data_IF_908029212666
#
_entry.id   IF_908029212666
#
_cell.length_a   1.000
_cell.length_b   1.000
_cell.length_c   1.000
_cell.angle_alpha   90.00
_cell.angle_beta   90.00
_cell.angle_gamma   90.00
#
_symmetry.space_group_name_H-M   'P 1'
#
loop_
_entity.id
_entity.type
_entity.pdbx_description
1 polymer ?
#
# COMPACT_ATOMS: atom_id res chain seq x y z
N UNK A 1 -26.22 95.15 -53.96
CA UNK A 1 -25.29 95.72 -53.56
C UNK A 1 -24.26 94.55 -53.76
N UNK A 2 -23.27 94.41 -54.37
CA UNK A 2 -21.86 94.29 -54.12
C UNK A 2 -21.56 92.68 -53.26
N UNK A 3 -21.03 91.32 -53.39
CA UNK A 3 -19.68 91.53 -54.24
C UNK A 3 -19.47 90.00 -54.75
N UNK A 4 -18.68 89.55 -55.36
CA UNK A 4 -18.35 87.95 -56.31
C UNK A 4 -17.06 87.69 -55.29
N UNK A 5 -17.47 86.06 -55.55
CA UNK A 5 -16.08 85.04 -54.87
C UNK A 5 -16.55 83.75 -54.83
N UNK A 6 -15.64 83.33 -55.98
CA UNK A 6 -15.80 81.63 -56.46
C UNK A 6 -14.06 81.91 -55.87
N UNK A 7 -14.02 80.38 -54.83
CA UNK A 7 -12.89 79.60 -54.48
C UNK A 7 -13.19 77.92 -54.78
N UNK A 8 -12.59 77.26 -55.39
CA UNK A 8 -12.34 75.72 -55.81
C UNK A 8 -11.64 74.87 -54.60
N UNK A 9 -12.04 73.80 -54.88
CA UNK A 9 -11.29 72.39 -54.72
C UNK A 9 -11.52 71.82 -53.34
N UNK A 10 -11.11 70.59 -53.17
CA UNK A 10 -11.28 69.18 -53.73
C UNK A 10 -12.67 68.42 -52.96
N UNK A 11 -13.04 67.53 -53.18
CA UNK A 11 -14.07 66.58 -52.78
C UNK A 11 -12.75 65.52 -52.08
N UNK A 12 -12.76 64.96 -50.70
CA UNK A 12 -11.95 64.34 -49.50
C UNK A 12 -13.12 62.86 -50.04
N UNK A 13 -12.36 61.78 -49.91
CA UNK A 13 -13.45 60.83 -50.15
C UNK A 13 -13.57 60.08 -48.60
N UNK A 14 -14.21 59.91 -48.53
CA UNK A 14 -15.27 59.09 -47.17
C UNK A 14 -14.07 57.84 -46.92
N UNK A 15 -13.38 57.70 -45.42
CA UNK A 15 -12.32 56.93 -44.89
C UNK A 15 -13.62 56.15 -44.25
N UNK A 16 -14.28 55.25 -44.10
CA UNK A 16 -15.09 54.55 -43.49
C UNK A 16 -14.27 53.48 -42.52
N UNK A 17 -14.54 54.30 -40.74
CA UNK A 17 -14.23 53.13 -39.84
C UNK A 17 -14.52 52.01 -40.17
N UNK A 18 -13.56 51.30 -40.02
CA UNK A 18 -13.66 49.87 -39.98
C UNK A 18 -13.88 50.09 -38.00
N UNK A 19 -14.54 49.02 -37.29
CA UNK A 19 -14.29 48.70 -36.15
C UNK A 19 -13.19 48.03 -36.19
N UNK A 20 -12.31 48.15 -34.85
CA UNK A 20 -11.39 46.90 -34.48
C UNK A 20 -11.97 46.15 -33.89
N UNK A 21 -12.07 44.58 -34.18
CA UNK A 21 -11.83 43.77 -33.42
C UNK A 21 -11.09 43.40 -32.44
N UNK A 22 -10.99 43.64 -31.16
CA UNK A 22 -9.76 43.34 -29.97
C UNK A 22 -9.89 41.78 -30.01
N UNK A 23 -8.76 40.84 -30.41
CA UNK A 23 -9.04 39.65 -30.28
C UNK A 23 -9.54 39.76 -29.11
N UNK A 24 -10.42 38.80 -28.22
CA UNK A 24 -10.68 38.00 -27.30
C UNK A 24 -9.49 36.76 -27.09
N UNK A 25 -8.66 37.73 -26.32
CA UNK A 25 -7.64 36.36 -25.77
C UNK A 25 -8.33 35.19 -24.83
N UNK A 26 -8.77 34.35 -25.91
CA UNK A 26 -9.13 32.77 -25.15
C UNK A 26 -7.73 32.74 -24.40
N UNK A 27 -8.44 32.35 -22.69
CA UNK A 27 -7.18 32.10 -21.95
C UNK A 27 -7.03 30.72 -21.90
N UNK A 28 -6.35 30.19 -22.74
CA UNK A 28 -5.61 29.19 -22.20
C UNK A 28 -5.27 28.83 -21.23
N UNK A 29 -6.68 27.89 -20.51
CA UNK A 29 -6.15 27.36 -19.01
C UNK A 29 -4.69 27.07 -18.96
N UNK A 30 -3.94 27.20 -18.39
CA UNK A 30 -2.76 26.74 -18.10
C UNK A 30 -2.93 25.72 -17.50
N UNK A 31 -2.55 24.23 -18.19
CA UNK A 31 -3.01 22.85 -17.41
C UNK A 31 -1.12 22.86 -17.08
N UNK A 32 -1.03 23.29 -15.55
CA UNK A 32 -0.32 22.56 -14.62
C UNK A 32 -0.13 21.50 -15.22
N UNK A 33 1.26 20.86 -15.22
CA UNK A 33 0.95 19.53 -15.08
C UNK A 33 0.80 18.64 -13.65
N UNK A 34 -0.58 18.48 -13.32
CA UNK A 34 -1.55 18.13 -12.42
C UNK A 34 -0.63 16.66 -11.95
N UNK A 35 0.37 16.33 -11.20
CA UNK A 35 0.81 15.18 -10.58
C UNK A 35 -0.49 14.62 -9.65
N UNK A 36 -0.90 13.13 -10.39
CA UNK A 36 -2.09 12.70 -9.85
C UNK A 36 -1.81 11.87 -8.58
N UNK A 37 -2.60 11.39 -7.95
CA UNK A 37 -2.32 10.54 -6.62
C UNK A 37 -1.85 9.10 -7.04
N UNK A 38 -2.54 8.68 -7.89
CA UNK A 38 -2.12 7.19 -8.62
C UNK A 38 -0.63 7.60 -9.20
N UNK A 39 -0.38 8.28 -9.84
CA UNK A 39 0.80 8.45 -10.23
C UNK A 39 2.21 8.68 -9.16
N UNK A 40 1.46 8.99 -8.06
CA UNK A 40 2.69 9.03 -6.77
C UNK A 40 3.11 8.14 -6.17
N UNK A 41 1.75 7.11 -6.03
CA UNK A 41 2.18 5.56 -5.74
C UNK A 41 3.23 4.79 -6.59
N UNK A 42 2.48 5.34 -8.31
CA UNK A 42 3.12 4.52 -9.14
C UNK A 42 4.88 4.62 -8.94
N UNK A 43 4.99 5.42 -9.07
CA UNK A 43 6.68 5.98 -9.23
C UNK A 43 7.23 6.13 -7.87
N UNK A 44 6.71 5.93 -6.99
CA UNK A 44 7.24 5.53 -5.34
C UNK A 44 7.63 3.74 -5.63
N UNK A 45 6.41 3.21 -5.79
CA UNK A 45 6.66 1.81 -6.42
C UNK A 45 7.83 1.37 -7.40
N UNK A 46 7.97 1.91 -8.67
CA UNK A 46 8.73 2.11 -9.31
C UNK A 46 10.41 2.19 -8.76
N UNK A 47 10.58 3.43 -7.97
CA UNK A 47 11.76 3.25 -7.92
C UNK A 47 12.23 2.34 -6.87
N UNK A 48 11.24 1.91 -5.86
CA UNK A 48 11.29 0.92 -4.55
C UNK A 48 11.50 -0.72 -5.20
N UNK A 49 11.16 -0.91 -6.68
CA UNK A 49 11.03 -2.06 -6.81
C UNK A 49 12.61 -3.46 -6.74
N UNK A 50 13.50 -2.39 -7.47
CA UNK A 50 14.53 -3.25 -6.71
C UNK A 50 14.98 -3.26 -5.85
N UNK A 51 14.79 -2.54 -4.58
CA UNK A 51 15.28 -2.99 -2.92
C UNK A 51 14.06 -3.84 -2.39
N UNK A 52 12.85 -3.44 -2.65
CA UNK A 52 12.05 -4.84 -2.19
C UNK A 52 12.32 -6.26 -2.60
N UNK A 53 12.31 -6.88 -1.65
CA UNK A 53 12.24 -8.34 -2.27
C UNK A 53 10.53 -8.77 -2.28
N UNK A 54 10.28 -9.44 -3.45
CA UNK A 54 8.83 -9.60 -4.15
C UNK A 54 7.92 -9.90 -3.21
N UNK A 55 7.74 -10.39 -1.74
CA UNK A 55 7.48 -10.56 -1.21
C UNK A 55 6.49 -8.70 -0.91
N UNK A 56 7.52 -8.52 0.03
CA UNK A 56 7.15 -6.91 0.50
C UNK A 56 6.32 -6.02 -0.72
N UNK A 57 7.30 -6.08 -2.14
CA UNK A 57 6.38 -4.93 -3.32
C UNK A 57 5.16 -5.75 -3.56
N UNK A 58 5.11 -6.96 -3.35
CA UNK A 58 2.78 -7.59 -3.27
C UNK A 58 2.70 -6.48 -2.46
N UNK A 59 2.81 -6.73 -1.60
CA UNK A 59 2.30 -6.71 -0.27
C UNK A 59 1.95 -4.49 -0.23
N UNK A 60 3.07 -3.78 -0.37
CA UNK A 60 2.93 -2.61 -1.05
C UNK A 60 1.95 -2.09 -1.36
N UNK A 61 2.18 -2.83 -2.85
CA UNK A 61 1.69 -2.88 -4.13
C UNK A 61 -0.46 -2.88 -3.96
N UNK A 62 -0.57 -4.40 -3.02
CA UNK A 62 -1.65 -4.57 -2.78
C UNK A 62 -2.32 -3.47 -1.62
N UNK A 63 -1.57 -2.97 -1.10
CA UNK A 63 -2.75 -1.55 0.13
C UNK A 63 -2.23 -0.09 -0.84
N UNK A 64 -1.10 0.28 -1.66
CA UNK A 64 -1.12 1.27 -2.45
C UNK A 64 -2.75 1.68 -3.49
N UNK A 65 -2.80 0.35 -4.13
CA UNK A 65 -4.22 -0.18 -4.90
C UNK A 65 -5.27 0.40 -4.38
N UNK A 66 -5.60 -0.40 -3.15
CA UNK A 66 -6.58 0.00 -2.05
C UNK A 66 -6.84 1.74 -1.60
N UNK A 67 -5.78 2.25 -1.66
CA UNK A 67 -5.78 3.23 -1.12
C UNK A 67 -5.89 4.39 -2.30
N UNK A 68 -5.08 4.08 -3.45
CA UNK A 68 -5.33 4.87 -4.86
C UNK A 68 -7.20 4.75 -5.03
N UNK A 69 -7.64 3.35 -5.09
CA UNK A 69 -9.50 3.29 -5.01
C UNK A 69 -10.05 4.27 -4.49
N UNK A 70 -9.28 4.34 -2.94
CA UNK A 70 -10.12 4.76 -2.32
C UNK A 70 -10.03 6.65 -2.21
N UNK A 71 -8.79 7.21 -2.62
CA UNK A 71 -8.53 8.88 -3.12
C UNK A 71 -9.95 8.52 -4.54
N UNK A 72 -9.81 7.70 -5.29
CA UNK A 72 -10.91 8.04 -6.96
C UNK A 72 -12.03 7.78 -6.27
N UNK A 73 -13.01 7.30 -5.19
CA UNK A 73 -14.03 7.28 -5.00
C UNK A 73 -14.03 8.21 -3.72
N UNK A 74 -13.53 8.69 -3.46
CA UNK A 74 -13.68 10.48 -3.15
C UNK A 74 -13.32 11.77 -3.71
N UNK A 75 -13.17 11.26 -5.06
CA UNK A 75 -12.90 12.59 -5.90
C UNK A 75 -11.46 13.13 -5.86
N UNK A 76 -10.76 12.70 -5.25
CA UNK A 76 -9.24 13.23 -4.99
C UNK A 76 -7.99 12.78 -5.68
N UNK A 77 -8.48 11.72 -6.81
CA UNK A 77 -7.38 11.37 -7.01
C UNK A 77 -6.69 12.14 -8.25
N UNK A 78 -7.02 13.26 -9.09
CA UNK A 78 -6.90 14.12 -10.15
C UNK A 78 -5.76 14.72 -9.47
N UNK A 79 -5.40 15.88 -8.66
CA UNK A 79 -4.18 16.53 -8.08
C UNK A 79 -4.04 16.21 -6.75
N UNK A 80 -3.20 15.33 -6.54
CA UNK A 80 -2.31 15.53 -5.41
C UNK A 80 -1.90 16.71 -4.61
N UNK A 81 -1.96 18.24 -5.09
CA UNK A 81 -1.29 18.89 -4.61
C UNK A 81 -2.65 19.71 -3.94
N UNK A 82 -4.11 19.42 -4.33
CA UNK A 82 -5.17 19.81 -4.33
C UNK A 82 -5.80 18.79 -2.66
N UNK A 83 -5.18 18.09 -2.70
CA UNK A 83 -5.46 17.19 -1.41
C UNK A 83 -5.04 17.87 0.31
N UNK A 84 -6.32 18.17 0.61
CA UNK A 84 -5.86 18.41 2.20
C UNK A 84 -5.81 17.87 3.36
N UNK A 85 -5.66 18.36 4.20
CA UNK A 85 -5.39 17.31 5.42
C UNK A 85 -7.12 16.78 5.89
N UNK A 86 -8.08 17.62 5.56
CA UNK A 86 -9.41 16.92 5.69
C UNK A 86 -9.80 15.67 5.01
N UNK A 87 -9.38 15.68 3.46
CA UNK A 87 -9.26 14.70 2.78
C UNK A 87 -8.23 13.49 3.33
N UNK A 88 -7.50 13.73 3.77
CA UNK A 88 -6.92 12.62 4.15
C UNK A 88 -7.53 12.06 5.23
N UNK A 89 -7.97 12.78 6.34
CA UNK A 89 -8.80 12.27 7.06
C UNK A 89 -9.85 11.12 7.25
N UNK A 90 -10.61 11.78 5.72
CA UNK A 90 -12.01 10.78 4.85
C UNK A 90 -11.58 9.30 4.21
N UNK A 91 -10.38 9.79 3.75
CA UNK A 91 -9.67 8.55 3.33
C UNK A 91 -9.54 7.73 4.31
N UNK A 92 -8.72 7.52 5.67
CA UNK A 92 -8.40 6.79 7.24
C UNK A 92 -10.14 6.90 7.55
N UNK A 93 -11.08 7.32 7.45
CA UNK A 93 -12.22 7.21 7.99
C UNK A 93 -12.96 6.05 6.75
N UNK A 94 -12.71 6.24 5.75
CA UNK A 94 -12.71 5.35 4.21
C UNK A 94 -12.64 3.73 5.11
N UNK A 95 -11.30 3.59 5.48
CA UNK A 95 -10.40 2.75 5.55
C UNK A 95 -10.95 1.77 7.25
N UNK A 96 -11.11 2.26 7.86
CA UNK A 96 -12.23 2.01 9.29
C UNK A 96 -13.32 1.19 9.04
N UNK A 97 -14.42 1.73 7.79
CA UNK A 97 -15.83 0.82 7.46
C UNK A 97 -15.18 -0.69 6.45
N UNK A 98 -13.85 -0.25 6.09
CA UNK A 98 -13.31 -1.79 5.15
C UNK A 98 -14.19 -2.84 6.14
N UNK A 99 -14.16 -3.85 5.25
CA UNK A 99 -14.09 -5.43 5.51
C UNK A 99 -12.47 -5.92 6.03
N UNK A 100 -12.60 -6.50 7.01
CA UNK A 100 -11.23 -7.68 7.05
C UNK A 100 -11.39 -8.46 6.13
N UNK A 101 -10.57 -9.00 5.37
CA UNK A 101 -9.98 -10.09 4.54
C UNK A 101 -10.86 -9.62 3.08
N UNK A 102 -11.07 -8.70 2.78
CA UNK A 102 -11.44 -7.98 1.62
C UNK A 102 -11.54 -8.81 0.00
N UNK A 103 -10.53 -8.86 -0.57
CA UNK A 103 -9.93 -9.79 -1.65
C UNK A 103 -10.29 -11.14 -1.86
N UNK A 104 -10.71 -11.81 0.12
CA UNK A 104 -10.47 -13.14 -0.57
C UNK A 104 -12.38 -13.30 0.19
N UNK A 105 -13.04 -12.20 0.84
CA UNK A 105 -14.48 -12.54 1.02
C UNK A 105 -15.11 -11.70 0.61
N UNK A 106 -14.81 -10.49 -0.31
CA UNK A 106 -15.55 -9.90 -1.03
C UNK A 106 -14.27 -9.42 -2.54
N UNK A 107 -14.46 -10.37 -3.16
CA UNK A 107 -13.91 -10.70 -4.69
C UNK A 107 -14.69 -10.31 -6.11
N UNK A 108 -13.91 -9.20 -6.31
CA UNK A 108 -14.58 -8.28 -7.21
C UNK A 108 -15.84 -7.03 -6.32
N UNK A 109 -15.62 -7.07 -5.67
CA UNK A 109 -17.26 -5.69 -5.12
C UNK A 109 -16.44 -4.47 -5.17
N UNK A 110 -17.30 -3.53 -5.65
CA UNK A 110 -16.59 -2.15 -5.80
C UNK A 110 -16.64 -1.83 -4.33
N UNK A 111 -15.53 -0.62 -4.44
CA UNK A 111 -15.65 0.29 -2.59
C UNK A 111 -17.42 0.89 -2.46
N UNK A 112 -18.08 1.22 -3.31
CA UNK A 112 -19.56 1.51 -2.91
C UNK A 112 -20.25 0.59 -1.91
N UNK A 113 -20.62 -0.79 -2.17
CA UNK A 113 -21.22 -1.77 -1.88
C UNK A 113 -20.43 -2.36 -1.05
N UNK A 114 -19.48 -2.21 -0.26
CA UNK A 114 -18.91 -2.64 0.64
C UNK A 114 -18.57 -1.25 1.72
N UNK A 115 -18.64 -0.28 1.51
CA UNK A 115 -19.22 1.00 2.57
C UNK A 115 -20.63 1.14 2.61
N UNK A 116 -21.32 0.76 2.03
CA UNK A 116 -23.03 0.35 2.16
C UNK A 116 -23.81 -1.02 2.81
N UNK A 117 -22.60 -1.41 3.20
CA UNK A 117 -22.67 -2.78 3.75
C UNK A 117 -24.08 -2.36 5.39
N UNK A 118 -24.88 -2.78 5.58
CA UNK A 118 -25.70 -3.06 6.82
C UNK A 118 -24.64 -3.23 8.27
N UNK A 119 -24.17 -4.47 7.82
CA UNK A 119 -23.16 -5.01 9.35
C UNK A 119 -21.74 -4.30 8.55
N UNK A 120 -21.69 -3.50 9.84
CA UNK A 120 -19.84 -3.36 10.03
C UNK A 120 -19.34 -4.29 11.44
N UNK A 121 -19.57 -5.10 11.42
CA UNK A 121 -18.86 -5.91 12.71
C UNK A 121 -17.85 -6.68 12.16
N UNK A 122 -17.15 -6.67 11.35
CA UNK A 122 -16.05 -7.33 10.34
C UNK A 122 -14.96 -6.71 10.01
N UNK A 123 -14.72 -5.18 9.95
CA UNK A 123 -14.07 -3.98 9.94
C UNK A 123 -12.72 -4.27 10.11
N UNK A 124 -11.68 -3.90 9.35
CA UNK A 124 -10.69 -3.65 9.61
C UNK A 124 -9.89 -3.07 11.31
N UNK A 125 -9.24 -4.00 11.78
CA UNK A 125 -8.94 -3.43 13.09
C UNK A 125 -7.56 -2.35 12.97
N UNK A 126 -7.36 -1.31 13.84
CA UNK A 126 -6.61 -0.27 13.91
C UNK A 126 -5.29 -0.16 13.78
N UNK A 127 -4.75 -1.61 14.30
CA UNK A 127 -3.20 -1.89 14.26
C UNK A 127 -2.97 -2.04 12.67
N UNK A 128 -3.91 -2.90 12.05
CA UNK A 128 -4.00 -3.42 10.33
C UNK A 128 -4.03 -2.01 9.68
N UNK A 129 -5.35 -0.98 9.87
CA UNK A 129 -5.11 0.06 9.46
C UNK A 129 -3.90 1.19 9.89
N UNK A 130 -3.58 1.25 10.46
CA UNK A 130 -2.30 2.25 10.54
C UNK A 130 -0.60 1.39 9.80
N UNK A 131 -0.48 0.03 10.18
CA UNK A 131 0.46 -0.78 9.75
C UNK A 131 0.47 -1.04 8.35
N UNK A 132 -0.75 -0.93 7.66
CA UNK A 132 -0.51 -1.60 6.71
C UNK A 132 -1.12 -0.04 4.94
N UNK A 133 -1.53 0.65 5.96
CA UNK A 133 -2.54 1.54 5.00
C UNK A 133 -1.14 2.78 4.95
N UNK A 134 -1.54 3.43 6.46
CA UNK A 134 -1.30 4.78 7.09
C UNK A 134 -0.03 5.03 6.67
N UNK A 135 1.10 3.75 7.23
CA UNK A 135 2.44 4.23 7.16
C UNK A 135 2.74 4.20 5.99
N UNK A 136 2.23 3.42 5.18
CA UNK A 136 2.46 3.36 3.72
C UNK A 136 2.40 4.59 2.77
N UNK A 137 1.21 5.00 3.10
CA UNK A 137 0.66 6.27 2.54
C UNK A 137 1.57 7.44 2.72
N UNK A 138 1.59 7.61 4.15
CA UNK A 138 2.91 8.54 4.86
C UNK A 138 4.60 8.30 3.96
N UNK A 139 4.51 7.17 4.09
CA UNK A 139 6.16 6.77 3.21
C UNK A 139 6.29 7.51 1.75
N UNK A 140 4.46 7.16 1.16
CA UNK A 140 4.60 7.81 -0.14
C UNK A 140 4.49 9.47 -0.32
N UNK A 141 3.86 9.98 0.40
CA UNK A 141 3.40 11.66 0.25
C UNK A 141 4.92 11.80 0.96
N UNK A 142 5.62 11.33 2.19
CA UNK A 142 6.94 11.97 2.29
C UNK A 142 7.72 11.85 1.56
N UNK A 143 8.14 10.79 0.40
CA UNK A 143 8.91 11.01 -0.48
C UNK A 143 8.51 11.96 -1.54
N UNK A 144 7.69 11.69 -1.87
CA UNK A 144 6.97 12.76 -2.85
C UNK A 144 7.10 13.93 -2.87
N UNK A 145 7.09 14.57 -1.26
CA UNK A 145 7.85 16.47 -1.07
C UNK A 145 9.38 16.18 -1.16
N UNK A 146 10.07 14.93 -0.90
CA UNK A 146 11.18 14.89 -1.12
C UNK A 146 12.13 15.28 -2.61
N UNK A 147 10.71 14.74 -3.62
CA UNK A 147 11.03 14.85 -4.61
C UNK A 147 10.31 16.49 -5.31
N UNK A 148 10.28 17.12 -4.90
CA UNK A 148 9.09 18.43 -5.45
C UNK A 148 7.65 18.08 -5.94
N UNK A 149 7.36 17.12 -5.73
CA UNK A 149 5.73 16.19 -6.46
C UNK A 149 4.77 16.85 -5.61
N UNK A 150 5.00 16.99 -4.92
CA UNK A 150 3.87 17.93 -3.59
C UNK A 150 4.47 18.90 -2.86
N UNK A 151 3.78 19.63 -2.86
CA UNK A 151 4.27 21.11 -1.57
C UNK A 151 3.82 20.68 -0.24
N UNK A 152 3.44 19.74 0.19
CA UNK A 152 2.80 19.78 1.37
C UNK A 152 2.47 18.00 1.74
N UNK A 153 3.59 17.70 3.15
CA UNK A 153 2.67 16.30 3.29
C UNK A 153 2.00 16.35 4.39
N UNK A 154 0.24 16.06 4.14
CA UNK A 154 -0.48 16.07 4.47
C UNK A 154 -0.75 14.83 5.48
N UNK A 155 -0.17 13.61 5.31
CA UNK A 155 -0.48 12.38 6.12
C UNK A 155 0.56 12.48 8.15
N UNK A 156 0.68 13.73 8.07
CA UNK A 156 1.64 13.37 9.59
C UNK A 156 0.70 13.41 10.59
N UNK A 157 1.17 12.66 11.11
CA UNK A 157 0.30 12.44 12.40
C UNK A 157 -1.26 11.63 11.93
N UNK A 158 -1.26 10.65 11.59
CA UNK A 158 -2.37 10.32 11.02
C UNK A 158 -2.79 9.05 12.12
N UNK A 159 -1.96 8.81 12.56
CA UNK A 159 -1.94 7.21 13.06
C UNK A 159 -3.10 7.14 13.92
N UNK A 160 -3.85 6.27 14.31
CA UNK A 160 -5.23 6.38 15.09
C UNK A 160 -4.95 5.55 16.61
N UNK A 161 -5.28 6.34 17.64
CA UNK A 161 -4.83 5.36 18.55
C UNK A 161 -5.12 4.19 18.90
N UNK A 162 -4.06 3.28 18.92
CA UNK A 162 -4.38 1.59 19.24
C UNK A 162 -4.43 1.35 20.79
N UNK A 163 -5.79 0.78 20.69
CA UNK A 163 -6.66 0.44 22.26
C UNK A 163 -6.00 -0.15 22.79
N UNK A 164 -5.65 -0.61 24.11
CA UNK A 164 -5.17 -1.10 24.72
C UNK A 164 -5.88 -2.37 24.54
N UNK A 165 -4.76 -3.24 23.87
CA UNK A 165 -5.58 -5.04 23.92
C UNK A 165 -5.44 -5.10 25.36
N UNK A 166 -6.03 -6.25 25.62
CA UNK A 166 -6.42 -6.76 27.10
C UNK A 166 -5.38 -7.90 27.39
N UNK A 167 -4.49 -8.21 28.27
CA UNK A 167 -3.76 -9.28 28.01
C UNK A 167 -4.55 -10.81 27.68
N UNK A 168 -5.69 -10.79 28.27
CA UNK A 168 -6.53 -12.09 27.49
C UNK A 168 -6.51 -12.24 26.06
N UNK A 169 -6.39 -11.02 25.51
CA UNK A 169 -6.52 -11.05 24.22
C UNK A 169 -4.94 -11.44 23.31
N UNK A 170 -3.92 -11.45 23.73
CA UNK A 170 -3.33 -11.83 23.64
C UNK A 170 -2.90 -13.54 23.22
N UNK A 171 -2.13 -13.74 22.03
CA UNK A 171 -2.12 -15.60 21.85
C UNK A 171 -1.31 -15.92 22.92
N UNK A 172 -2.50 -16.85 24.05
CA UNK A 172 -1.70 -17.62 24.45
C UNK A 172 -1.07 -18.33 24.29
N UNK A 173 0.58 -18.52 24.97
CA UNK A 173 2.14 -19.62 24.80
C UNK A 173 0.42 -21.14 25.09
N UNK A 174 1.26 -22.08 24.35
CA UNK A 174 0.77 -23.40 24.54
C UNK A 174 1.21 -24.04 25.67
N UNK A 175 1.11 -24.71 26.61
CA UNK A 175 1.17 -25.20 27.50
C UNK A 175 1.87 -26.53 27.06
N UNK A 176 3.05 -27.39 28.34
CA UNK A 176 3.49 -28.49 27.59
C UNK A 176 2.30 -29.81 27.34
N UNK A 177 1.96 -29.55 27.92
CA UNK A 177 0.49 -30.80 27.57
C UNK A 177 -0.25 -30.87 25.99
N UNK A 178 -0.57 -29.26 26.32
CA UNK A 178 -1.24 -28.71 25.23
C UNK A 178 -0.33 -29.20 23.63
N UNK A 179 1.23 -28.96 23.82
CA UNK A 179 2.36 -29.41 22.76
C UNK A 179 2.29 -30.67 22.40
N UNK A 180 2.31 -31.50 23.49
CA UNK A 180 2.00 -33.17 23.58
C UNK A 180 0.78 -33.37 22.74
N UNK A 181 -0.51 -32.85 22.66
CA UNK A 181 -1.21 -33.01 22.25
C UNK A 181 -1.48 -32.67 20.81
N UNK A 182 -0.92 -31.57 20.53
CA UNK A 182 -0.63 -31.09 18.93
C UNK A 182 0.32 -32.19 18.62
N UNK A 183 1.04 -32.22 19.03
CA UNK A 183 2.09 -33.54 18.12
C UNK A 183 1.65 -35.26 18.24
N UNK A 184 0.64 -35.88 18.92
CA UNK A 184 0.14 -36.53 18.89
C UNK A 184 -0.91 -36.63 17.83
N UNK A 185 -1.58 -35.28 17.28
CA UNK A 185 -2.71 -34.90 16.31
C UNK A 185 -1.87 -35.09 14.83
N UNK A 186 -0.85 -34.42 14.92
CA UNK A 186 -0.15 -33.60 13.83
C UNK A 186 0.45 -35.34 13.39
N UNK A 187 0.54 -36.06 14.18
CA UNK A 187 1.44 -37.74 14.03
C UNK A 187 0.38 -38.38 12.95
N UNK A 188 -1.09 -38.19 13.87
CA UNK A 188 -2.24 -39.09 13.34
C UNK A 188 -2.45 -38.18 12.00
N UNK A 189 -2.66 -37.13 11.91
CA UNK A 189 -3.16 -36.78 10.78
C UNK A 189 -1.90 -36.95 9.31
N UNK A 190 -0.86 -37.29 9.52
CA UNK A 190 0.80 -36.87 8.40
C UNK A 190 0.29 -38.53 8.05
N UNK A 191 -0.83 -39.41 8.64
CA UNK A 191 -0.63 -40.97 8.23
C UNK A 191 -2.37 -40.89 7.93
N UNK A 192 -3.16 -40.36 7.34
CA UNK A 192 -4.12 -39.98 6.63
C UNK A 192 -3.79 -39.75 5.71
N UNK A 193 -5.09 -40.31 4.70
CA UNK A 193 -5.31 -39.96 3.40
C UNK A 193 -4.76 -38.73 2.56
N UNK A 194 -5.21 -37.43 3.26
CA UNK A 194 -5.05 -35.95 3.21
C UNK A 194 -4.11 -35.28 4.16
N UNK A 195 -3.23 -36.38 5.12
CA UNK A 195 -2.28 -36.19 5.24
C UNK A 195 -1.14 -36.10 4.36
N UNK A 196 0.48 -35.88 5.04
CA UNK A 196 1.64 -35.84 4.17
C UNK A 196 2.67 -36.12 5.38
N UNK A 197 3.60 -36.24 5.76
CA UNK A 197 4.84 -36.55 6.05
C UNK A 197 5.54 -35.09 7.00
N UNK A 198 5.64 -34.45 5.80
CA UNK A 198 5.96 -33.00 6.72
C UNK A 198 4.89 -32.37 7.59
N UNK A 199 3.34 -32.91 7.74
CA UNK A 199 2.66 -32.67 8.70
C UNK A 199 3.21 -32.26 10.26
N UNK A 200 4.03 -33.91 10.24
CA UNK A 200 4.58 -34.11 11.68
C UNK A 200 5.73 -33.38 12.27
N UNK A 201 6.60 -33.85 10.71
CA UNK A 201 8.06 -33.81 11.40
C UNK A 201 8.30 -32.11 10.91
N UNK A 202 7.85 -30.99 10.52
CA UNK A 202 7.20 -29.55 10.93
C UNK A 202 7.28 -29.17 12.01
N UNK A 203 5.96 -29.83 12.56
CA UNK A 203 5.70 -29.12 13.53
C UNK A 203 6.33 -29.95 15.10
N UNK A 204 7.39 -31.03 15.33
CA UNK A 204 8.13 -31.47 16.54
C UNK A 204 8.98 -30.46 15.72
N UNK A 205 9.79 -30.06 14.92
CA UNK A 205 11.11 -29.38 14.30
C UNK A 205 10.79 -28.22 14.82
N UNK A 206 9.18 -27.36 14.37
CA UNK A 206 9.20 -26.18 15.13
C UNK A 206 9.21 -25.94 17.14
N UNK A 207 8.29 -27.31 17.92
CA UNK A 207 8.30 -27.59 19.25
C UNK A 207 9.78 -27.55 19.43
N UNK A 208 10.84 -28.37 19.01
CA UNK A 208 11.70 -28.48 19.53
C UNK A 208 13.06 -27.29 19.72
N UNK A 209 12.81 -26.80 18.70
CA UNK A 209 13.46 -25.63 18.20
C UNK A 209 13.33 -24.49 18.41
N UNK A 210 12.01 -23.99 18.05
CA UNK A 210 11.65 -22.76 18.34
C UNK A 210 11.55 -21.66 16.72
N UNK A 211 12.01 -22.68 16.35
CA UNK A 211 12.18 -21.74 14.78
C UNK A 211 10.73 -21.36 14.24
N UNK A 212 10.70 -20.86 13.01
CA UNK A 212 9.65 -20.22 12.53
C UNK A 212 9.62 -21.48 11.46
N UNK A 213 8.28 -21.15 11.05
CA UNK A 213 7.77 -21.95 10.51
C UNK A 213 8.52 -21.90 8.81
N UNK A 214 8.87 -21.33 8.03
CA UNK A 214 9.59 -20.58 6.91
C UNK A 214 10.90 -21.67 7.01
N UNK A 215 11.64 -21.20 8.58
CA UNK A 215 13.03 -21.90 9.09
C UNK A 215 13.06 -22.88 8.59
N UNK A 216 11.96 -23.74 9.35
CA UNK A 216 11.68 -24.92 9.44
C UNK A 216 11.25 -25.78 7.97
N UNK A 217 10.94 -25.14 7.00
CA UNK A 217 10.10 -25.36 5.73
C UNK A 217 11.41 -25.37 5.08
N UNK A 218 12.46 -25.07 5.10
CA UNK A 218 13.12 -24.40 4.09
C UNK A 218 14.82 -25.38 4.58
N UNK A 219 14.41 -26.38 5.15
CA UNK A 219 15.56 -27.02 5.93
C UNK A 219 16.02 -28.24 5.18
N UNK A 220 17.04 -28.06 4.52
CA UNK A 220 17.81 -28.94 3.49
C UNK A 220 18.90 -30.17 4.72
N UNK A 221 18.95 -31.63 4.02
CA UNK A 221 19.64 -32.71 4.95
C UNK A 221 21.13 -31.86 4.93
N UNK A 222 21.99 -31.21 4.38
CA UNK A 222 23.10 -30.68 4.40
C UNK A 222 23.10 -29.47 5.56
N UNK A 223 21.96 -29.20 6.04
CA UNK A 223 21.77 -27.94 7.43
C UNK A 223 22.32 -29.01 8.42
N UNK A 224 21.92 -30.15 8.76
CA UNK A 224 22.04 -30.87 10.21
C UNK A 224 23.15 -31.29 10.00
N UNK A 225 24.46 -30.95 10.87
CA UNK A 225 25.89 -30.87 10.67
C UNK A 225 26.41 -31.43 12.02
N UNK A 226 27.49 -31.29 12.55
CA UNK A 226 27.88 -31.95 14.06
C UNK A 226 29.26 -31.35 13.99
N UNK A 227 29.30 -30.78 15.27
CA UNK A 227 30.40 -30.17 15.76
C UNK A 227 31.54 -30.97 16.30
N UNK A 228 32.75 -30.54 16.17
CA UNK A 228 33.88 -31.55 16.51
C UNK A 228 33.93 -32.29 17.85
N UNK A 229 32.92 -31.78 18.31
CA UNK A 229 32.48 -32.35 19.88
C UNK A 229 31.30 -33.72 20.18
N UNK A 230 31.03 -33.84 18.81
CA UNK A 230 30.01 -34.87 18.09
C UNK A 230 28.60 -34.07 18.13
N UNK A 231 28.30 -33.19 18.91
CA UNK A 231 26.88 -32.69 19.16
C UNK A 231 25.96 -31.94 17.59
N UNK A 232 25.04 -33.18 17.88
CA UNK A 232 24.41 -32.91 16.15
C UNK A 232 23.55 -31.57 16.38
N UNK A 233 23.75 -30.73 15.72
CA UNK A 233 22.40 -29.50 15.50
C UNK A 233 21.95 -29.04 14.24
N UNK A 234 21.41 -28.08 13.86
CA UNK A 234 20.15 -27.93 12.64
C UNK A 234 21.22 -26.34 12.56
N UNK A 235 21.76 -25.99 11.39
CA UNK A 235 22.32 -24.73 11.39
C UNK A 235 21.10 -24.07 10.36
N UNK A 236 20.45 -23.30 11.17
CA UNK A 236 19.54 -22.33 10.41
C UNK A 236 20.58 -21.25 9.32
N UNK A 237 20.60 -21.01 7.75
CA UNK A 237 21.03 -20.29 7.66
C UNK A 237 20.58 -19.89 5.92
N UNK A 238 21.05 -18.70 5.56
CA UNK A 238 20.75 -18.56 4.20
C UNK A 238 21.03 -19.11 2.65
N UNK A 239 21.83 -20.01 2.77
CA UNK A 239 22.91 -21.04 1.39
C UNK A 239 21.82 -21.02 0.80
N UNK A 240 21.52 -20.55 -0.34
CA UNK A 240 20.65 -21.10 -1.31
C UNK A 240 21.31 -21.94 -2.46
N UNK A 241 22.22 -21.97 -2.48
CA UNK A 241 23.05 -22.97 -3.17
C UNK A 241 22.71 -24.55 -3.96
N UNK A 242 21.77 -24.98 -3.10
CA UNK A 242 21.03 -26.06 -3.09
C UNK A 242 19.17 -25.56 -2.79
N UNK A 243 18.84 -24.70 -2.77
CA UNK A 243 17.79 -24.16 -2.93
C UNK A 243 16.85 -22.86 -2.83
N UNK A 244 17.48 -22.21 -4.41
CA UNK A 244 16.72 -21.00 -4.48
C UNK A 244 15.67 -20.14 -3.92
N UNK A 245 16.45 -19.68 -3.13
CA UNK A 245 15.32 -17.87 -2.44
C UNK A 245 14.92 -18.32 -0.62
N UNK A 246 16.06 -19.63 -0.56
CA UNK A 246 16.14 -19.80 1.03
C UNK A 246 16.34 -18.05 1.70
N UNK A 247 15.11 -17.91 3.17
CA UNK A 247 15.34 -16.39 3.92
C UNK A 247 15.31 -17.13 5.06
N UNK A 248 16.35 -16.20 5.94
CA UNK A 248 15.77 -15.90 7.26
C UNK A 248 15.22 -14.58 7.77
N UNK A 249 14.40 -14.04 8.64
CA UNK A 249 13.61 -13.36 9.00
C UNK A 249 14.54 -12.57 10.19
N UNK A 250 15.59 -12.88 10.94
CA UNK A 250 16.36 -12.66 12.15
C UNK A 250 17.91 -13.26 11.60
N UNK A 251 18.54 -12.46 11.38
CA UNK A 251 20.30 -13.05 11.22
C UNK A 251 21.01 -13.93 12.10
N UNK A 252 20.15 -13.40 13.60
CA UNK A 252 21.06 -13.56 14.55
C UNK A 252 20.55 -14.74 15.71
N UNK A 253 19.98 -15.91 15.09
CA UNK A 253 19.26 -16.36 15.98
C UNK A 253 19.96 -18.18 15.77
#
# INVERSE_FOLDING_TARGET
MILIGKMTKPLRPLSVSAPEVKPAALAALAVTPSVTVASLFEQYEAENAQNWKPATLRENQSSHAALIEIFDYLGLGADANTVTRADVLRVRDVLQQLPKNRKQRFKDAPLVDLLGREEKTDCLDVVTINNKYLIKMAAVFKWAVRNDLIKKNMTEGLELKVPQRKASEARNAFSTEQVGQLLVAAKAYSQKTSGKPYHYYVTVLAAITGARLNEVAQLQVKDVRVTEAGTVYIHINEDDSSLPGKSIKNAHQ
#
